data_IF_716609937864
#
_entry.id   IF_716609937864
#
_cell.length_a   1.000
_cell.length_b   1.000
_cell.length_c   1.000
_cell.angle_alpha   90.00
_cell.angle_beta   90.00
_cell.angle_gamma   90.00
#
_symmetry.space_group_name_H-M   'P 1'
#
loop_
_entity.id
_entity.type
_entity.pdbx_description
1 polymer ?
#
# COMPACT_ATOMS: atom_id res chain seq x y z
N UNK A 1 9.85 -47.60 7.02
CA UNK A 1 9.00 -46.53 6.50
C UNK A 1 9.02 -45.47 6.90
N UNK A 2 10.05 -44.64 8.17
CA UNK A 2 9.83 -43.50 8.54
C UNK A 2 10.80 -42.63 7.32
N UNK A 3 12.49 -43.27 6.20
CA UNK A 3 12.34 -42.57 5.27
C UNK A 3 11.90 -42.38 4.39
N UNK A 4 10.40 -42.81 4.05
CA UNK A 4 9.97 -42.94 3.07
C UNK A 4 8.77 -41.54 3.30
N UNK A 5 8.69 -41.53 4.33
CA UNK A 5 7.46 -40.25 4.73
C UNK A 5 8.40 -38.94 4.91
N UNK A 6 9.64 -39.17 5.10
CA UNK A 6 10.43 -37.68 5.28
C UNK A 6 10.73 -37.45 4.02
N UNK A 7 11.08 -38.22 2.80
CA UNK A 7 11.09 -38.39 1.23
C UNK A 7 10.07 -37.23 0.91
N UNK A 8 8.76 -37.90 0.68
CA UNK A 8 7.59 -37.40 0.43
C UNK A 8 7.08 -35.80 1.08
N UNK A 9 7.37 -35.96 2.14
CA UNK A 9 6.94 -34.10 2.79
C UNK A 9 7.91 -33.08 2.30
N UNK A 10 9.20 -33.45 2.13
CA UNK A 10 10.21 -32.50 1.23
C UNK A 10 9.65 -32.66 -0.15
N UNK A 11 9.50 -33.23 -0.78
CA UNK A 11 9.18 -33.01 -1.97
C UNK A 11 8.02 -32.28 -2.25
N UNK A 12 6.86 -32.08 -1.26
CA UNK A 12 5.95 -31.47 -1.30
C UNK A 12 5.69 -30.33 -0.99
N UNK A 13 6.77 -29.63 -0.11
CA UNK A 13 7.44 -28.62 0.66
C UNK A 13 8.15 -27.92 -0.61
N UNK A 14 8.81 -28.39 -1.22
CA UNK A 14 9.49 -27.99 -2.46
C UNK A 14 8.51 -27.51 -3.85
N UNK A 15 7.61 -28.68 -4.14
CA UNK A 15 6.65 -28.17 -4.96
C UNK A 15 6.03 -26.53 -4.66
N UNK A 16 5.66 -26.37 -3.72
CA UNK A 16 4.20 -25.76 -3.15
C UNK A 16 4.96 -24.73 -3.12
N UNK A 17 6.51 -24.20 -2.72
CA UNK A 17 7.24 -22.87 -2.91
C UNK A 17 7.36 -22.76 -4.58
N UNK A 18 7.76 -23.54 -5.24
CA UNK A 18 7.64 -23.62 -6.18
C UNK A 18 6.41 -22.82 -7.12
N UNK A 19 5.54 -23.27 -7.15
CA UNK A 19 4.31 -22.70 -7.33
C UNK A 19 3.89 -21.69 -6.96
N UNK A 20 4.05 -21.33 -5.38
CA UNK A 20 3.47 -19.69 -4.79
C UNK A 20 4.67 -18.91 -5.81
N UNK A 21 6.19 -19.44 -6.23
CA UNK A 21 6.87 -18.12 -7.29
C UNK A 21 6.17 -17.87 -8.09
N UNK A 22 5.71 -18.66 -8.81
CA UNK A 22 5.63 -19.11 -10.08
C UNK A 22 4.22 -18.21 -10.85
N UNK A 23 3.30 -18.78 -9.81
CA UNK A 23 1.65 -17.57 -9.77
C UNK A 23 1.66 -16.61 -9.18
N UNK A 24 2.99 -15.79 -8.60
CA UNK A 24 3.47 -14.47 -8.60
C UNK A 24 3.91 -13.91 -9.36
N UNK A 25 4.37 -14.41 -10.13
CA UNK A 25 5.11 -13.89 -11.80
C UNK A 25 4.03 -14.01 -12.41
N UNK A 26 3.56 -15.02 -12.88
CA UNK A 26 2.13 -14.61 -13.41
C UNK A 26 1.35 -13.44 -13.19
N UNK A 27 0.66 -13.50 -12.09
CA UNK A 27 -0.19 -12.59 -11.59
C UNK A 27 0.36 -11.04 -11.84
N UNK A 28 1.77 -10.87 -11.52
CA UNK A 28 2.35 -9.42 -11.70
C UNK A 28 2.67 -9.53 -13.50
N UNK A 29 3.36 -10.13 -14.57
CA UNK A 29 3.16 -9.62 -15.29
C UNK A 29 2.01 -10.01 -15.99
N UNK A 30 0.88 -10.55 -15.84
CA UNK A 30 -0.62 -10.50 -16.57
C UNK A 30 -1.37 -9.26 -15.93
N UNK A 31 -0.71 -8.37 -15.28
CA UNK A 31 -1.30 -6.76 -15.42
C UNK A 31 0.04 -6.21 -14.73
N UNK A 32 0.85 -6.12 -15.80
CA UNK A 32 2.13 -4.96 -15.88
C UNK A 32 1.92 -3.91 -14.61
N UNK A 33 1.12 -3.44 -14.86
CA UNK A 33 0.76 -2.05 -13.73
C UNK A 33 1.39 -2.46 -12.54
N UNK A 34 1.53 -4.32 -11.75
CA UNK A 34 1.78 -4.59 -10.55
C UNK A 34 3.67 -4.56 -10.33
N UNK A 35 4.06 -4.20 -11.81
CA UNK A 35 5.20 -4.24 -11.36
C UNK A 35 5.78 -2.44 -10.84
N UNK A 36 4.63 -1.36 -10.69
CA UNK A 36 4.96 -0.50 -9.90
C UNK A 36 5.09 -0.25 -8.49
N UNK A 37 4.92 -1.82 -8.03
CA UNK A 37 4.56 -1.98 -6.57
C UNK A 37 3.58 -0.89 -5.46
N UNK A 38 3.97 -0.47 -4.87
CA UNK A 38 3.05 0.53 -3.78
C UNK A 38 2.57 1.86 -4.66
N UNK A 39 3.32 1.56 -6.08
CA UNK A 39 2.71 3.11 -6.81
C UNK A 39 1.17 2.51 -8.09
N UNK A 40 1.24 0.73 -7.58
CA UNK A 40 0.38 -0.01 -8.01
C UNK A 40 -1.34 1.24 -7.89
N UNK A 41 -1.52 1.77 -8.89
CA UNK A 41 -3.37 2.24 -8.48
C UNK A 41 -4.24 1.76 -7.66
N UNK A 42 -4.94 2.00 -6.83
CA UNK A 42 -6.26 1.32 -6.27
C UNK A 42 -7.39 0.69 -7.70
N UNK A 43 -7.40 -0.84 -7.29
CA UNK A 43 -7.97 -1.41 -7.85
C UNK A 43 -9.60 -1.21 -8.32
N UNK A 44 -9.76 -1.01 -9.17
CA UNK A 44 -11.31 -1.10 -9.35
C UNK A 44 -12.28 -1.95 -8.56
N UNK A 45 -13.10 -2.10 -7.99
CA UNK A 45 -13.84 -3.24 -6.99
C UNK A 45 -15.24 -3.23 -7.34
N UNK A 46 -15.52 -3.05 -7.97
CA UNK A 46 -16.94 -2.72 -8.13
C UNK A 46 -17.66 -3.51 -7.97
N UNK A 47 -17.23 -4.95 -7.48
CA UNK A 47 -18.28 -6.15 -7.50
C UNK A 47 -17.59 -6.51 -6.34
N UNK A 48 -17.47 -6.08 -5.09
CA UNK A 48 -16.85 -6.88 -3.97
C UNK A 48 -18.38 -6.97 -3.27
N UNK A 49 -18.88 -8.35 -3.30
CA UNK A 49 -19.81 -8.98 -2.25
C UNK A 49 -18.95 -8.64 -0.99
N UNK A 50 -19.68 -8.22 -0.26
CA UNK A 50 -19.30 -8.16 1.56
C UNK A 50 -20.56 -9.58 2.16
N UNK A 51 -19.69 -10.02 3.03
CA UNK A 51 -20.88 -11.13 3.90
C UNK A 51 -22.09 -10.42 4.75
N UNK A 52 -23.23 -10.42 4.41
CA UNK A 52 -24.46 -9.52 4.63
C UNK A 52 -24.01 -9.96 6.51
N UNK A 53 -24.63 -9.14 7.15
CA UNK A 53 -25.00 -9.49 8.60
C UNK A 53 -25.54 -10.59 9.27
N UNK A 54 -24.87 -11.15 10.46
CA UNK A 54 -26.02 -12.33 10.98
C UNK A 54 -27.36 -11.69 10.88
N UNK A 55 -28.23 -12.54 11.31
CA UNK A 55 -29.44 -12.33 11.21
C UNK A 55 -29.71 -11.95 12.79
N UNK A 56 -30.38 -10.75 12.44
CA UNK A 56 -30.40 -9.87 14.28
C UNK A 56 -29.45 -8.97 14.56
N UNK A 57 -28.48 -8.81 13.48
CA UNK A 57 -27.43 -7.92 14.03
C UNK A 57 -27.65 -6.88 12.82
N UNK A 58 -26.91 -5.46 13.08
CA UNK A 58 -27.20 -4.18 12.66
C UNK A 58 -25.87 -3.58 12.22
N UNK A 59 -25.02 -3.12 11.54
CA UNK A 59 -24.02 -2.43 11.45
C UNK A 59 -24.17 -1.23 12.32
N UNK A 60 -23.06 -0.60 13.03
CA UNK A 60 -23.36 0.62 13.83
C UNK A 60 -21.81 1.33 13.83
N UNK A 61 -20.87 0.89 13.60
CA UNK A 61 -19.94 1.84 13.68
C UNK A 61 -19.07 1.28 12.66
N UNK A 62 -17.88 1.80 12.57
CA UNK A 62 -16.95 1.77 11.37
C UNK A 62 -15.23 2.44 11.96
N UNK A 63 -14.56 1.63 12.18
CA UNK A 63 -13.10 2.15 12.20
C UNK A 63 -12.23 2.29 10.71
N UNK A 64 -11.90 3.03 10.35
CA UNK A 64 -11.18 3.10 9.02
C UNK A 64 -9.73 3.87 9.17
N UNK A 65 -9.13 3.25 8.52
CA UNK A 65 -7.36 3.45 8.08
C UNK A 65 -7.19 3.36 6.91
N UNK A 66 -6.97 4.64 6.10
CA UNK A 66 -6.63 5.01 4.76
C UNK A 66 -5.00 5.54 4.65
N UNK A 67 -4.08 5.01 3.67
CA UNK A 67 -2.86 5.39 3.07
C UNK A 67 -3.75 6.68 1.73
N UNK A 68 -3.44 7.49 1.50
CA UNK A 68 -3.54 8.56 0.72
C UNK A 68 -3.37 8.13 -0.51
N UNK A 69 -4.55 8.66 -1.86
CA UNK A 69 -4.69 8.35 -2.89
C UNK A 69 -3.27 8.18 -4.08
N UNK A 70 -3.69 7.91 -5.22
CA UNK A 70 -2.86 7.96 -6.47
C UNK A 70 -2.38 9.87 -6.52
N UNK A 71 -1.01 9.86 -6.22
CA UNK A 71 -0.02 11.19 -6.50
C UNK A 71 0.66 10.59 -7.39
N UNK A 72 1.71 12.06 -7.87
CA UNK A 72 2.89 12.02 -8.99
C UNK A 72 3.87 11.91 -7.77
N UNK A 73 5.15 11.54 -8.76
CA UNK A 73 6.31 11.88 -7.70
C UNK A 73 6.77 12.17 -6.90
N UNK A 74 7.78 11.80 -5.97
CA UNK A 74 7.64 12.41 -4.85
C UNK A 74 8.64 13.58 -4.95
N UNK A 75 9.36 14.19 -6.03
CA UNK A 75 10.38 15.01 -6.09
C UNK A 75 10.26 15.45 -7.80
N UNK A 76 10.24 17.01 -7.55
CA UNK A 76 10.22 17.27 -8.93
C UNK A 76 11.26 17.24 -10.19
N UNK A 77 12.55 16.52 -9.26
CA UNK A 77 14.04 15.96 -9.96
C UNK A 77 13.72 14.45 -10.63
N UNK A 78 12.82 13.87 -9.61
CA UNK A 78 12.70 12.33 -10.15
C UNK A 78 11.49 12.66 -12.13
N UNK A 79 11.36 13.69 -12.24
CA UNK A 79 11.17 13.48 -13.69
C UNK A 79 11.70 14.70 -14.34
N UNK A 80 12.75 15.82 -13.81
CA UNK A 80 13.41 16.84 -14.47
C UNK A 80 14.65 16.05 -14.82
N UNK A 81 15.09 15.49 -14.06
CA UNK A 81 16.62 14.57 -14.48
C UNK A 81 17.05 14.05 -15.73
N UNK A 82 15.99 12.59 -15.85
CA UNK A 82 15.62 12.23 -16.96
C UNK A 82 15.71 12.78 -17.92
N UNK A 83 14.48 13.99 -17.87
CA UNK A 83 14.45 14.86 -18.94
C UNK A 83 15.51 15.22 -19.48
N UNK A 84 16.52 16.04 -18.80
CA UNK A 84 17.66 16.33 -19.13
C UNK A 84 18.80 15.87 -19.35
N UNK A 85 18.94 14.70 -18.91
CA UNK A 85 19.85 13.49 -19.41
C UNK A 85 19.13 13.26 -20.76
N UNK A 86 17.97 12.83 -21.27
CA UNK A 86 17.18 12.64 -22.36
C UNK A 86 17.82 13.74 -23.45
N UNK A 87 17.44 14.75 -22.68
CA UNK A 87 17.36 16.74 -23.57
C UNK A 87 19.17 16.74 -24.08
N UNK A 88 19.98 16.35 -23.38
CA UNK A 88 21.64 16.44 -23.38
C UNK A 88 21.79 15.56 -24.67
N UNK A 89 21.37 14.43 -24.50
CA UNK A 89 21.72 13.25 -25.22
C UNK A 89 21.00 13.37 -26.90
N UNK A 90 20.27 14.56 -26.91
CA UNK A 90 19.45 14.55 -28.50
C UNK A 90 19.90 15.96 -28.96
N UNK A 91 20.88 17.06 -28.00
CA UNK A 91 21.76 17.79 -28.55
C UNK A 91 22.84 17.18 -28.78
N UNK A 92 23.47 15.87 -28.47
CA UNK A 92 24.74 15.54 -28.98
C UNK A 92 24.49 15.20 -30.47
N UNK A 93 23.14 14.55 -30.74
CA UNK A 93 22.66 13.66 -31.77
C UNK A 93 23.00 11.85 -30.95
N UNK A 94 22.94 11.59 -29.80
CA UNK A 94 23.01 10.48 -29.51
C UNK A 94 22.13 9.40 -29.16
N UNK A 95 20.79 9.80 -29.66
CA UNK A 95 19.70 9.13 -29.10
C UNK A 95 19.22 8.29 -30.94
N UNK A 96 18.48 7.14 -30.40
CA UNK A 96 18.29 6.57 -31.15
C UNK A 96 16.41 7.53 -31.60
N UNK A 97 16.09 7.04 -32.80
CA UNK A 97 14.26 7.15 -32.97
C UNK A 97 13.33 6.61 -31.43
N UNK A 98 14.12 5.31 -30.87
CA UNK A 98 13.19 5.53 -29.49
C UNK A 98 13.73 6.04 -28.51
N UNK A 99 15.02 6.36 -28.19
CA UNK A 99 15.52 7.15 -27.25
C UNK A 99 14.86 9.09 -27.64
N UNK A 100 14.56 8.94 -29.12
CA UNK A 100 13.87 10.56 -29.01
C UNK A 100 12.53 10.91 -28.71
N UNK A 101 11.44 9.48 -29.51
CA UNK A 101 10.27 8.87 -28.70
C UNK A 101 9.92 8.89 -27.18
N UNK A 102 10.74 8.46 -26.41
CA UNK A 102 11.12 8.29 -25.34
C UNK A 102 11.19 9.61 -24.70
N UNK A 103 12.13 10.78 -25.08
CA UNK A 103 12.24 12.07 -24.72
C UNK A 103 10.96 12.78 -24.92
N UNK A 104 10.14 12.67 -25.99
CA UNK A 104 9.07 13.19 -26.39
C UNK A 104 7.83 13.09 -25.40
N UNK A 105 7.99 11.54 -25.21
CA UNK A 105 6.80 11.45 -24.12
C UNK A 105 7.18 12.07 -22.42
N UNK A 106 7.97 11.94 -22.23
CA UNK A 106 8.76 12.63 -21.03
C UNK A 106 8.25 13.83 -20.93
N UNK A 107 8.16 15.28 -22.27
CA UNK A 107 7.95 16.56 -22.37
C UNK A 107 6.61 16.60 -22.18
N UNK A 108 5.78 15.22 -22.73
CA UNK A 108 4.24 15.27 -23.10
C UNK A 108 3.62 15.36 -21.62
N UNK A 109 4.36 14.30 -20.45
CA UNK A 109 3.82 13.91 -19.38
C UNK A 109 4.24 15.42 -18.10
N UNK A 110 5.38 15.71 -18.38
CA UNK A 110 6.14 16.95 -17.53
C UNK A 110 4.87 18.25 -17.56
N UNK A 111 4.26 18.54 -18.91
CA UNK A 111 3.10 19.37 -18.70
C UNK A 111 1.97 19.44 -17.64
N UNK A 112 1.86 18.01 -17.69
CA UNK A 112 0.67 17.65 -15.90
C UNK A 112 1.30 17.56 -14.76
N UNK A 113 2.77 17.24 -14.56
CA UNK A 113 3.51 16.68 -13.57
C UNK A 113 3.66 17.85 -13.02
N UNK A 114 4.17 18.66 -13.93
CA UNK A 114 5.06 20.50 -13.53
C UNK A 114 4.67 20.66 -12.26
N UNK A 115 5.34 20.89 -11.39
CA UNK A 115 4.73 21.76 -10.27
C UNK A 115 4.21 21.05 -8.96
N UNK A 116 4.04 19.57 -9.38
CA UNK A 116 2.80 18.78 -8.61
C UNK A 116 3.84 17.98 -8.12
N UNK A 117 4.44 17.41 -7.61
CA UNK A 117 5.71 16.90 -6.94
C UNK A 117 4.37 16.54 -5.83
N UNK A 118 4.21 15.53 -5.21
CA UNK A 118 3.71 15.02 -3.60
C UNK A 118 2.22 14.91 -3.65
N UNK A 119 1.95 15.60 -4.87
CA UNK A 119 0.73 15.73 -4.78
C UNK A 119 -0.83 15.10 -5.51
N UNK A 120 -1.41 14.96 -4.03
CA UNK A 120 -2.60 13.86 -4.62
C UNK A 120 -3.23 14.37 -6.33
N UNK A 121 -3.32 12.78 -7.29
CA UNK A 121 -3.41 12.77 -8.16
C UNK A 121 -5.17 13.16 -8.27
N UNK A 122 -5.68 13.65 -9.13
CA UNK A 122 -7.40 13.46 -9.57
C UNK A 122 -8.21 12.09 -9.41
N UNK A 123 -7.02 11.32 -10.02
CA UNK A 123 -7.21 9.76 -9.70
C UNK A 123 -7.60 9.56 -8.26
N UNK A 124 -6.54 10.14 -7.18
CA UNK A 124 -6.05 9.65 -6.32
C UNK A 124 -7.92 10.26 -5.08
N UNK A 125 -8.18 11.14 -5.86
CA UNK A 125 -9.36 12.26 -5.30
C UNK A 125 -10.40 10.90 -5.76
N UNK A 126 -10.68 10.20 -6.82
CA UNK A 126 -11.78 9.64 -7.23
C UNK A 126 -11.97 8.16 -6.38
N UNK A 127 -10.47 7.41 -6.12
CA UNK A 127 -10.27 6.57 -5.45
C UNK A 127 -11.23 6.35 -4.39
N UNK A 128 -10.62 7.68 -3.49
CA UNK A 128 -11.18 8.36 -2.24
C UNK A 128 -12.47 8.22 -2.10
N UNK A 129 -12.90 8.80 -3.01
CA UNK A 129 -14.67 9.10 -3.21
C UNK A 129 -15.82 7.86 -3.55
N UNK A 130 -14.80 7.07 -4.19
CA UNK A 130 -15.43 5.49 -4.30
C UNK A 130 -15.13 4.85 -3.13
N UNK A 131 -14.62 4.59 -2.81
CA UNK A 131 -13.90 3.86 -1.36
C UNK A 131 -15.16 4.33 -0.39
N UNK A 132 -15.49 5.65 -0.06
CA UNK A 132 -16.38 6.24 0.70
C UNK A 132 -17.67 5.72 0.62
N UNK A 133 -18.13 5.77 -0.92
CA UNK A 133 -19.50 5.43 -1.74
C UNK A 133 -20.09 4.04 -1.23
N UNK A 134 -18.58 3.44 -1.28
CA UNK A 134 -18.71 1.73 -1.54
C UNK A 134 -18.89 1.18 0.08
N UNK A 135 -17.94 2.09 1.16
CA UNK A 135 -19.00 2.16 2.52
C UNK A 135 -19.91 2.41 2.69
N UNK A 136 -20.72 3.61 2.17
CA UNK A 136 -21.89 3.85 2.52
C UNK A 136 -22.81 3.11 2.23
N UNK A 137 -22.53 2.42 0.77
CA UNK A 137 -23.67 1.59 0.07
C UNK A 137 -23.51 0.40 0.35
N UNK A 138 -22.40 -0.69 1.50
CA UNK A 138 -22.37 -1.85 2.43
C UNK A 138 -22.83 -1.08 3.89
N UNK A 139 -23.21 -0.27 4.32
CA UNK A 139 -23.16 -0.73 5.78
C UNK A 139 -24.03 0.91 5.72
N UNK A 140 -25.28 0.99 5.47
CA UNK A 140 -25.68 2.66 5.34
C UNK A 140 -26.38 2.73 6.66
N UNK A 141 -26.83 1.61 7.04
CA UNK A 141 -27.13 1.64 8.60
C UNK A 141 -26.22 2.77 9.63
N UNK A 142 -24.81 2.58 9.53
CA UNK A 142 -24.15 3.29 10.29
C UNK A 142 -24.06 4.91 10.19
N UNK A 143 -24.29 5.13 8.57
CA UNK A 143 -23.93 6.24 8.61
C UNK A 143 -25.74 7.04 8.46
N UNK A 144 -26.68 6.69 9.46
CA UNK A 144 -27.73 6.83 9.87
C UNK A 144 -27.78 8.88 10.25
N UNK A 145 -28.93 9.44 10.21
CA UNK A 145 -29.57 11.02 10.56
C UNK A 145 -28.83 11.02 12.07
N UNK A 146 -28.47 12.26 11.87
CA UNK A 146 -27.46 13.19 13.08
C UNK A 146 -26.40 11.83 13.55
N UNK A 147 -25.45 10.70 13.09
CA UNK A 147 -24.88 10.37 13.42
C UNK A 147 -23.46 11.40 13.50
N UNK A 148 -22.19 11.21 14.01
CA UNK A 148 -21.01 12.08 14.12
C UNK A 148 -19.60 11.17 13.50
N UNK A 149 -18.53 11.56 12.73
CA UNK A 149 -17.72 11.29 11.71
C UNK A 149 -16.60 11.77 12.92
N UNK A 150 -15.43 11.18 13.39
CA UNK A 150 -14.23 11.83 13.32
C UNK A 150 -13.67 11.31 12.22
N UNK A 151 -12.77 12.49 11.80
CA UNK A 151 -11.64 12.31 10.11
C UNK A 151 -10.71 12.83 10.84
N UNK A 152 -9.20 12.23 10.89
CA UNK A 152 -8.22 12.61 10.99
C UNK A 152 -6.78 12.27 9.94
N UNK A 153 -5.79 13.21 9.88
CA UNK A 153 -5.43 12.78 8.72
C UNK A 153 -3.57 13.38 9.18
N UNK A 154 -3.01 12.77 8.35
CA UNK A 154 -1.52 13.28 9.06
C UNK A 154 -1.73 15.11 7.86
N UNK A 155 -0.56 15.55 8.43
CA UNK A 155 -0.37 16.84 8.32
C UNK A 155 0.37 17.28 6.51
N UNK A 156 0.60 16.03 5.79
CA UNK A 156 0.57 15.90 4.69
C UNK A 156 0.10 16.28 3.96
N UNK A 157 -0.53 17.04 3.11
CA UNK A 157 -1.10 17.55 1.61
C UNK A 157 -2.34 16.77 1.65
N UNK A 158 -1.40 16.25 1.04
CA UNK A 158 -2.13 14.57 0.01
C UNK A 158 -3.23 13.75 1.01
N UNK A 159 -2.47 13.49 2.03
CA UNK A 159 -3.46 12.95 3.57
C UNK A 159 -4.55 13.72 3.78
N UNK A 160 -4.53 14.75 3.53
CA UNK A 160 -5.84 15.78 3.94
C UNK A 160 -6.42 16.00 3.18
N UNK A 161 -5.96 16.18 1.81
CA UNK A 161 -7.10 15.99 0.16
C UNK A 161 -7.72 14.93 0.33
N UNK A 162 -7.12 13.51 0.46
CA UNK A 162 -7.72 12.41 0.61
C UNK A 162 -8.66 11.52 1.40
N UNK A 163 -8.42 12.22 2.76
CA UNK A 163 -9.54 12.49 4.01
C UNK A 163 -10.59 13.67 3.65
N UNK A 164 -10.39 14.68 3.26
CA UNK A 164 -11.60 15.66 2.46
C UNK A 164 -12.41 15.15 1.53
N UNK A 165 -12.07 14.03 0.40
CA UNK A 165 -12.39 13.61 -0.82
C UNK A 165 -13.14 12.56 -0.03
N UNK A 166 -12.84 11.71 0.89
CA UNK A 166 -13.26 11.11 1.43
C UNK A 166 -15.03 11.55 2.06
N UNK A 167 -14.89 12.34 2.89
CA UNK A 167 -15.89 12.94 3.85
C UNK A 167 -16.28 13.37 3.05
N UNK A 168 -16.25 14.57 2.17
CA UNK A 168 -17.26 15.14 1.23
C UNK A 168 -17.89 14.17 0.24
N UNK A 169 -17.71 12.75 -0.45
CA UNK A 169 -18.52 11.90 -0.48
C UNK A 169 -19.22 11.27 0.54
N UNK A 170 -18.99 11.22 2.02
CA UNK A 170 -19.75 10.75 2.89
C UNK A 170 -21.21 11.82 2.90
N UNK A 171 -20.85 13.32 2.97
CA UNK A 171 -21.60 14.14 2.72
C UNK A 171 -22.83 14.28 2.07
N UNK A 172 -22.19 14.11 0.97
CA UNK A 172 -23.08 13.97 -0.35
C UNK A 172 -24.21 13.03 -0.52
N UNK A 173 -23.85 11.85 0.41
CA UNK A 173 -24.77 10.62 0.36
C UNK A 173 -25.83 10.79 1.16
N UNK A 174 -25.22 11.69 2.48
CA UNK A 174 -25.88 12.18 3.42
C UNK A 174 -25.35 13.42 4.56
N UNK A 175 -26.21 14.55 3.75
CA UNK A 175 -26.06 15.84 4.27
C UNK A 175 -26.13 16.19 5.90
N UNK A 176 -26.66 15.35 6.52
CA UNK A 176 -27.31 15.25 7.69
C UNK A 176 -26.15 14.45 8.59
N UNK A 177 -25.11 14.13 7.97
CA UNK A 177 -24.01 13.75 8.67
C UNK A 177 -22.95 14.92 9.33
N UNK A 178 -22.66 14.59 10.69
CA UNK A 178 -21.68 15.66 11.12
C UNK A 178 -19.95 14.88 10.92
N UNK A 179 -19.07 15.81 10.56
CA UNK A 179 -18.14 15.14 9.94
C UNK A 179 -16.93 16.53 10.78
N UNK A 180 -15.71 15.89 11.64
CA UNK A 180 -14.90 16.55 12.17
C UNK A 180 -13.86 16.23 11.77
N UNK A 181 -13.10 17.33 11.03
CA UNK A 181 -11.64 16.92 10.12
C UNK A 181 -10.56 17.89 10.86
N UNK A 182 -9.94 16.83 11.27
CA UNK A 182 -8.44 17.43 11.83
C UNK A 182 -7.30 16.79 11.22
N UNK A 183 -6.48 17.91 11.12
CA UNK A 183 -4.97 17.34 10.63
C UNK A 183 -4.26 18.18 11.19
N UNK A 184 -3.59 17.53 12.14
CA UNK A 184 -2.74 18.18 13.69
C UNK A 184 -1.62 17.54 14.21
N UNK A 185 -0.40 18.44 13.69
CA UNK A 185 0.80 17.58 14.87
C UNK A 185 0.70 17.04 16.29
N UNK A 186 -0.55 17.78 16.69
CA UNK A 186 -1.11 16.65 17.79
C UNK A 186 -1.31 15.15 17.83
N UNK A 187 -1.90 14.94 16.59
CA UNK A 187 -1.93 13.28 16.20
C UNK A 187 -0.91 12.36 15.60
N UNK A 188 -0.02 13.26 15.10
CA UNK A 188 1.26 12.77 14.25
C UNK A 188 2.29 11.60 15.02
N UNK A 189 2.19 11.54 16.48
CA UNK A 189 2.62 10.69 17.48
C UNK A 189 2.07 9.38 17.34
N UNK A 190 1.02 9.35 17.06
CA UNK A 190 0.36 7.79 17.20
C UNK A 190 0.10 7.82 15.32
N UNK A 191 -0.24 8.82 14.66
CA UNK A 191 -0.38 8.24 13.41
C UNK A 191 0.61 7.66 12.56
N UNK A 192 1.63 8.51 12.50
CA UNK A 192 3.11 8.58 11.73
C UNK A 192 4.26 8.32 12.79
N UNK A 193 4.25 7.87 13.95
CA UNK A 193 5.06 7.89 14.62
C UNK A 193 6.08 6.72 14.49
N UNK A 194 7.08 6.70 14.66
CA UNK A 194 8.11 5.59 14.54
C UNK A 194 9.68 5.45 15.53
N UNK A 195 9.80 4.12 15.98
CA UNK A 195 10.53 4.32 16.95
C UNK A 195 12.01 4.54 16.51
N UNK A 196 13.04 4.64 17.64
CA UNK A 196 14.26 5.06 17.08
C UNK A 196 15.13 3.87 17.12
N UNK A 197 14.53 2.89 17.47
CA UNK A 197 15.49 1.12 16.75
C UNK A 197 14.70 0.97 15.36
N UNK A 198 13.36 0.84 14.69
CA UNK A 198 12.96 0.90 13.35
C UNK A 198 13.75 1.91 12.71
N UNK A 199 13.90 3.21 12.96
CA UNK A 199 14.45 4.56 12.36
C UNK A 199 15.73 3.74 12.20
N UNK A 200 16.64 3.26 13.48
CA UNK A 200 17.81 2.72 13.29
C UNK A 200 18.24 1.91 11.93
N UNK A 201 17.20 0.86 12.22
CA UNK A 201 16.99 -0.24 10.97
C UNK A 201 16.43 0.19 9.64
N UNK A 202 15.72 0.55 9.30
CA UNK A 202 14.87 1.17 8.20
C UNK A 202 15.90 2.06 7.39
N UNK A 203 17.02 3.26 8.44
CA UNK A 203 17.71 4.35 7.91
C UNK A 203 18.67 3.70 6.88
N UNK A 204 19.04 4.95 6.23
CA UNK A 204 20.07 4.97 4.92
C UNK A 204 21.46 4.14 5.06
N UNK A 205 22.23 4.04 7.04
CA UNK A 205 22.71 2.78 6.94
C UNK A 205 22.38 1.69 8.25
N UNK A 206 21.23 1.28 7.51
CA UNK A 206 20.23 0.36 8.13
C UNK A 206 21.30 -1.00 7.45
N UNK A 207 21.10 -2.20 8.28
CA UNK A 207 21.90 -3.45 8.16
C UNK A 207 21.32 -4.01 7.01
N UNK A 208 20.05 -4.29 6.39
CA UNK A 208 19.45 -4.73 5.57
C UNK A 208 19.79 -4.37 3.92
N UNK A 209 20.78 -3.14 3.82
CA UNK A 209 21.19 -2.26 3.02
C UNK A 209 22.23 -2.88 1.83
N UNK A 210 22.95 -3.92 2.82
CA UNK A 210 23.97 -4.78 2.10
C UNK A 210 23.20 -5.77 1.07
N UNK A 211 22.73 -6.37 1.54
CA UNK A 211 21.54 -7.43 0.74
C UNK A 211 21.16 -6.91 -0.13
N UNK A 212 20.37 -5.29 0.17
CA UNK A 212 19.53 -5.06 -1.24
C UNK A 212 20.38 -4.43 -2.37
N UNK A 213 21.74 -3.92 -1.78
CA UNK A 213 22.57 -3.13 -2.99
C UNK A 213 22.79 -4.41 -4.14
N UNK A 214 23.33 -5.85 -3.14
CA UNK A 214 23.89 -6.85 -4.00
C UNK A 214 22.58 -7.08 -5.21
N UNK A 215 21.63 -7.37 -4.73
CA UNK A 215 19.75 -7.89 -5.07
C UNK A 215 19.79 -6.66 -6.31
N UNK A 216 20.18 -5.53 -6.10
CA UNK A 216 19.40 -4.38 -6.75
C UNK A 216 20.46 -4.31 -7.82
N UNK A 217 21.93 -4.81 -8.19
CA UNK A 217 22.60 -4.79 -8.94
C UNK A 217 22.36 -6.07 -9.66
N UNK A 218 22.13 -7.20 -8.88
CA UNK A 218 21.40 -8.71 -9.72
C UNK A 218 20.56 -8.30 -10.71
N UNK A 219 20.02 -7.64 -10.36
CA UNK A 219 18.50 -8.10 -10.76
C UNK A 219 18.30 -6.41 -11.33
N UNK A 220 19.73 -5.52 -11.92
CA UNK A 220 19.21 -4.64 -12.90
C UNK A 220 20.22 -4.70 -14.25
N UNK A 221 19.20 -4.93 -14.94
CA UNK A 221 19.88 -4.95 -16.41
C UNK A 221 19.72 -3.92 -17.78
N UNK A 222 20.82 -3.22 -17.23
CA UNK A 222 21.35 -2.23 -18.77
C UNK A 222 21.14 -1.89 -19.78
N UNK A 223 21.96 -3.15 -20.38
CA UNK A 223 22.58 -3.24 -21.27
C UNK A 223 21.26 -2.62 -22.72
N UNK A 224 20.16 -3.78 -22.86
CA UNK A 224 19.46 -3.94 -23.58
C UNK A 224 18.54 -2.58 -24.05
N UNK A 225 18.66 -1.82 -22.16
CA UNK A 225 17.33 -0.70 -22.40
C UNK A 225 18.22 0.54 -23.19
N UNK A 226 19.66 0.60 -23.16
CA UNK A 226 20.69 2.00 -22.95
C UNK A 226 21.24 1.24 -24.62
N UNK A 227 21.26 0.48 -24.83
CA UNK A 227 21.11 -0.04 -26.44
C UNK A 227 19.94 0.40 -27.41
N UNK A 228 19.30 -0.20 -26.85
CA UNK A 228 17.56 0.78 -27.36
C UNK A 228 17.84 2.29 -27.49
N UNK A 229 18.07 2.96 -26.30
CA UNK A 229 17.75 4.48 -26.38
C UNK A 229 18.81 4.86 -27.21
N UNK A 230 19.85 4.67 -27.22
CA UNK A 230 21.57 5.61 -27.55
C UNK A 230 22.34 5.00 -28.99
N UNK A 231 22.38 5.56 -29.25
CA UNK A 231 22.82 5.39 -31.26
C UNK A 231 24.59 5.87 -30.73
N UNK A 232 25.10 6.31 -29.76
CA UNK A 232 26.39 6.65 -29.50
C UNK A 232 27.35 6.33 -28.18
N UNK A 233 27.98 4.81 -28.60
CA UNK A 233 28.58 4.41 -27.41
C UNK A 233 29.36 5.27 -26.41
N UNK A 234 30.19 6.00 -27.24
CA UNK A 234 31.58 6.65 -26.68
C UNK A 234 30.47 8.17 -25.98
N UNK A 235 29.44 8.37 -26.59
CA UNK A 235 28.50 9.60 -25.68
C UNK A 235 27.88 9.03 -24.36
N UNK A 236 27.67 7.92 -24.52
CA UNK A 236 26.76 7.03 -23.12
C UNK A 236 28.15 6.78 -22.08
N UNK A 237 28.96 6.40 -22.71
CA UNK A 237 30.30 5.44 -21.55
C UNK A 237 30.76 6.65 -20.84
N UNK A 238 30.51 8.26 -21.55
CA UNK A 238 31.09 9.34 -21.05
C UNK A 238 30.05 9.76 -20.01
N UNK A 239 28.75 9.99 -20.53
CA UNK A 239 28.08 11.12 -19.58
C UNK A 239 26.46 9.87 -19.41
N UNK A 240 26.81 8.49 -19.34
CA UNK A 240 25.41 8.29 -18.76
C UNK A 240 25.79 7.36 -17.44
N UNK A 241 25.02 7.11 -16.47
CA UNK A 241 24.87 6.11 -15.97
C UNK A 241 23.74 5.15 -16.14
N UNK A 242 24.21 4.25 -17.07
CA UNK A 242 23.40 2.87 -17.12
C UNK A 242 22.28 2.35 -16.38
N UNK A 243 23.13 1.97 -15.00
CA UNK A 243 22.20 1.46 -14.31
C UNK A 243 20.93 2.51 -13.59
N UNK A 244 21.56 3.94 -12.83
CA UNK A 244 20.59 4.94 -12.79
C UNK A 244 19.65 4.69 -13.94
N UNK A 245 19.80 5.17 -14.97
CA UNK A 245 18.92 5.93 -16.48
C UNK A 245 17.33 5.00 -15.98
N UNK A 246 17.94 3.39 -15.94
CA UNK A 246 17.11 2.13 -16.21
C UNK A 246 16.08 2.63 -14.79
N UNK A 247 16.28 2.99 -13.59
CA UNK A 247 15.42 2.91 -12.10
C UNK A 247 15.02 4.45 -12.57
N UNK A 248 15.41 5.10 -13.28
CA UNK A 248 14.78 6.42 -13.20
C UNK A 248 13.47 6.52 -14.67
N UNK A 249 13.60 5.47 -15.60
CA UNK A 249 12.77 5.55 -16.45
C UNK A 249 11.32 4.17 -15.36
N UNK A 250 12.04 3.68 -14.99
CA UNK A 250 11.08 2.92 -13.77
C UNK A 250 10.31 3.46 -13.12
N UNK A 251 10.96 4.61 -12.02
CA UNK A 251 9.78 5.16 -11.50
C UNK A 251 9.15 6.14 -12.04
N UNK A 252 9.52 6.87 -13.29
CA UNK A 252 8.37 7.49 -14.17
C UNK A 252 7.32 6.59 -14.71
N UNK A 253 7.42 5.14 -15.22
CA UNK A 253 6.75 4.29 -16.22
C UNK A 253 6.02 3.95 -14.74
N UNK A 254 6.16 4.19 -13.48
CA UNK A 254 5.49 3.18 -12.37
C UNK A 254 4.17 4.68 -12.23
N UNK A 255 4.68 5.20 -12.19
CA UNK A 255 3.52 7.24 -11.77
C UNK A 255 2.60 6.87 -13.04
N UNK A 256 2.76 6.56 -14.41
CA UNK A 256 2.09 6.65 -15.75
C UNK A 256 0.13 6.73 -15.17
N UNK A 257 0.40 5.20 -14.33
CA UNK A 257 -1.06 4.96 -13.93
C UNK A 257 -1.89 5.54 -12.84
N UNK A 258 -1.48 6.86 -12.28
CA UNK A 258 -1.56 7.67 -11.33
C UNK A 258 -1.90 9.17 -12.11
N UNK A 259 -1.32 9.23 -13.02
CA UNK A 259 -1.74 10.32 -13.91
C UNK A 259 -3.30 10.22 -14.89
N UNK A 260 -3.35 11.51 -15.50
CA UNK A 260 -4.42 11.66 -16.32
C UNK A 260 -4.17 11.58 -17.94
N UNK A 261 -2.93 10.91 -18.19
CA UNK A 261 -2.31 10.38 -19.14
C UNK A 261 -2.68 9.19 -19.79
N UNK A 262 -2.50 9.38 -21.47
CA UNK A 262 -2.58 7.58 -21.77
C UNK A 262 -1.19 7.63 -22.10
N UNK A 263 -0.07 8.37 -22.06
CA UNK A 263 1.51 7.86 -22.47
C UNK A 263 1.67 6.86 -21.75
N UNK A 264 2.53 5.74 -21.51
CA UNK A 264 3.23 4.55 -21.14
C UNK A 264 4.91 4.76 -21.37
N UNK A 265 5.19 4.16 -20.86
CA UNK A 265 6.61 3.81 -20.69
C UNK A 265 7.41 2.46 -20.69
N UNK A 266 6.00 1.22 -19.78
CA UNK A 266 6.28 0.19 -19.89
C UNK A 266 6.88 -0.64 -21.22
N UNK A 267 6.88 0.00 -22.20
CA UNK A 267 6.71 -0.67 -23.36
C UNK A 267 8.60 -0.41 -24.26
N UNK A 268 9.32 0.19 -22.94
CA UNK A 268 10.43 0.39 -23.13
C UNK A 268 11.25 -0.66 -21.92
N UNK A 269 10.66 -1.73 -21.88
CA UNK A 269 11.04 -2.36 -21.18
C UNK A 269 10.63 -3.83 -21.60
N UNK A 270 11.57 -5.13 -21.53
CA UNK A 270 10.75 -6.25 -21.45
C UNK A 270 10.03 -6.78 -20.23
N UNK A 271 9.06 -7.91 -20.29
CA UNK A 271 8.37 -8.33 -18.69
C UNK A 271 9.39 -8.84 -18.05
N UNK A 272 10.36 -9.33 -18.37
CA UNK A 272 11.52 -9.84 -17.37
C UNK A 272 12.30 -8.24 -16.51
N UNK A 273 12.59 -7.77 -17.24
CA UNK A 273 13.11 -6.58 -16.88
C UNK A 273 12.21 -5.83 -15.52
N UNK A 274 10.83 -5.70 -16.09
CA UNK A 274 9.90 -4.90 -14.92
C UNK A 274 9.75 -5.67 -13.91
N UNK A 275 10.04 -7.20 -13.97
CA UNK A 275 9.54 -8.12 -13.23
C UNK A 275 10.44 -8.10 -12.01
N UNK A 276 11.92 -7.71 -12.75
CA UNK A 276 13.26 -7.71 -11.79
C UNK A 276 13.83 -6.62 -10.92
N UNK A 277 13.03 -5.33 -11.74
CA UNK A 277 13.24 -4.12 -10.78
C UNK A 277 12.13 -4.32 -10.11
N UNK A 278 10.88 -4.34 -10.03
CA UNK A 278 10.01 -4.80 -9.11
C UNK A 278 10.33 -5.45 -7.90
N UNK A 279 10.95 -6.87 -8.22
CA UNK A 279 11.55 -7.96 -7.55
C UNK A 279 12.22 -6.91 -6.19
N UNK A 280 13.12 -6.06 -6.95
CA UNK A 280 13.85 -5.17 -6.19
C UNK A 280 13.23 -4.34 -5.22
N UNK A 281 12.49 -3.49 -5.67
CA UNK A 281 11.53 -2.29 -4.74
C UNK A 281 10.66 -3.16 -3.95
N UNK A 282 9.91 -4.23 -4.51
CA UNK A 282 9.38 -5.05 -3.10
C UNK A 282 10.09 -5.14 -2.09
N UNK A 283 11.54 -5.52 -2.57
CA UNK A 283 12.11 -6.23 -1.47
C UNK A 283 12.49 -5.15 -0.29
N UNK A 284 12.86 -3.80 -0.99
CA UNK A 284 13.21 -2.72 -0.40
C UNK A 284 11.84 -1.67 0.42
N UNK A 285 11.00 -2.26 -0.19
CA UNK A 285 9.61 -1.33 0.80
C UNK A 285 9.54 -2.50 1.94
N UNK A 286 9.38 -3.57 1.41
CA UNK A 286 9.77 -4.85 2.84
C UNK A 286 10.66 -4.40 3.98
N UNK A 287 11.77 -4.37 3.31
CA UNK A 287 12.86 -4.34 4.78
C UNK A 287 12.60 -2.83 4.97
N UNK A 288 11.84 -1.75 4.59
CA UNK A 288 11.64 -0.71 5.65
C UNK A 288 10.53 -0.19 6.13
N UNK A 289 9.30 -1.48 5.78
CA UNK A 289 7.90 -0.93 6.37
C UNK A 289 7.40 -2.47 6.65
N UNK A 290 7.76 -3.49 6.35
CA UNK A 290 7.21 -4.55 6.86
C UNK A 290 7.99 -5.47 8.09
N UNK A 291 7.27 -6.54 7.92
CA UNK A 291 8.26 -7.37 9.29
C UNK A 291 9.51 -8.64 8.31
N UNK A 292 10.09 -7.50 8.57
CA UNK A 292 11.43 -7.98 8.20
C UNK A 292 12.15 -8.88 9.51
N UNK A 293 13.10 -9.74 8.95
CA UNK A 293 13.22 -10.90 10.35
C UNK A 293 14.45 -10.35 11.50
N UNK A 294 15.64 -9.62 10.65
CA UNK A 294 15.98 -8.89 11.07
C UNK A 294 15.85 -7.54 11.85
N UNK A 295 14.92 -7.11 11.79
CA UNK A 295 14.52 -6.22 12.58
C UNK A 295 13.35 -6.69 14.09
N UNK A 296 13.32 -7.73 13.87
CA UNK A 296 12.99 -8.15 15.52
C UNK A 296 11.68 -7.81 15.57
N UNK A 297 10.65 -7.08 14.99
CA UNK A 297 9.26 -6.45 15.04
C UNK A 297 9.57 -5.21 15.16
N UNK A 298 10.46 -4.07 15.36
CA UNK A 298 10.67 -2.61 15.65
C UNK A 298 9.44 -2.14 15.01
N UNK A 299 10.23 -2.28 13.36
CA UNK A 299 9.11 -1.56 12.82
C UNK A 299 7.73 -1.57 12.83
N UNK A 300 7.14 -2.98 13.41
CA UNK A 300 5.60 -3.13 13.79
C UNK A 300 5.77 -2.92 15.25
N UNK A 301 6.36 -2.71 15.71
CA UNK A 301 6.40 -2.55 17.22
C UNK A 301 5.70 -0.82 17.34
N UNK A 302 6.74 -0.15 16.58
CA UNK A 302 6.44 1.94 16.20
C UNK A 302 4.93 1.82 15.99
N UNK A 303 3.84 0.99 15.86
CA UNK A 303 2.56 1.34 15.41
C UNK A 303 1.79 0.60 16.45
N UNK A 304 2.19 0.45 17.56
CA UNK A 304 1.39 0.00 18.57
C UNK A 304 0.20 1.29 19.31
N UNK A 305 1.15 2.54 19.29
CA UNK A 305 0.03 3.82 19.50
C UNK A 305 -1.16 3.75 18.90
N UNK A 306 -0.95 3.19 17.71
CA UNK A 306 -1.79 3.40 16.46
C UNK A 306 -3.03 2.30 16.59
N UNK A 307 -2.50 1.17 16.91
CA UNK A 307 -3.50 0.19 17.23
C UNK A 307 -4.46 0.43 18.31
N UNK A 308 -3.52 1.24 19.41
CA UNK A 308 -4.10 0.98 20.55
C UNK A 308 -5.40 1.95 20.48
N UNK A 309 -5.13 3.10 19.42
CA UNK A 309 -5.85 4.16 19.23
C UNK A 309 -7.24 3.91 18.96
N UNK A 310 -7.10 2.70 17.38
CA UNK A 310 -8.15 1.75 16.74
C UNK A 310 -9.05 1.17 18.27
N UNK A 311 -8.17 0.77 18.91
CA UNK A 311 -8.65 -0.39 19.93
C UNK A 311 -9.56 0.99 20.82
N UNK A 312 -9.42 1.79 21.22
CA UNK A 312 -10.14 2.78 22.28
C UNK A 312 -11.09 3.46 21.94
N UNK A 313 -10.83 4.15 20.52
CA UNK A 313 -11.40 4.22 19.53
C UNK A 313 -12.99 3.91 19.07
N UNK A 314 -12.74 2.35 19.20
CA UNK A 314 -13.83 1.70 18.93
C UNK A 314 -14.84 0.99 20.55
N UNK A 315 -14.04 1.27 21.38
CA UNK A 315 -14.79 1.03 22.99
C UNK A 315 -15.23 2.26 22.91
N UNK A 316 -14.77 3.64 22.89
CA UNK A 316 -15.59 4.83 22.85
C UNK A 316 -16.79 4.80 22.19
N UNK A 317 -16.99 4.49 20.91
CA UNK A 317 -17.81 4.90 19.96
C UNK A 317 -19.22 3.38 20.29
N UNK A 318 -18.62 2.20 21.11
CA UNK A 318 -19.89 1.59 21.72
C UNK A 318 -20.13 2.16 23.19
N UNK A 319 -19.58 2.93 23.49
CA UNK A 319 -20.31 3.49 24.91
C UNK A 319 -20.96 4.60 24.66
N UNK A 320 -20.83 5.24 23.81
CA UNK A 320 -21.41 6.39 23.23
C UNK A 320 -22.49 6.51 22.23
N UNK A 321 -22.43 5.47 21.47
CA UNK A 321 -23.78 5.28 20.38
C UNK A 321 -24.11 6.05 19.58
N UNK A 322 -23.28 7.09 19.44
CA UNK A 322 -23.67 8.24 18.33
C UNK A 322 -22.43 8.19 17.14
N UNK A 323 -21.04 7.94 17.78
CA UNK A 323 -20.04 7.93 16.77
C UNK A 323 -20.38 6.54 15.51
N UNK A 324 -20.42 7.49 14.23
CA UNK A 324 -20.63 6.52 12.91
C UNK A 324 -19.37 5.61 12.90
N UNK A 325 -18.47 6.54 12.49
CA UNK A 325 -16.92 6.27 12.00
C UNK A 325 -16.07 7.40 12.31
N UNK A 326 -14.63 6.74 13.09
CA UNK A 326 -13.43 7.01 12.84
C UNK A 326 -12.28 6.89 12.00
N UNK A 327 -12.20 7.57 10.72
CA UNK A 327 -11.61 7.68 9.87
C UNK A 327 -10.19 8.26 10.06
N UNK A 328 -9.24 7.78 9.43
CA UNK A 328 -7.47 7.68 9.61
C UNK A 328 -6.87 8.09 8.24
N UNK A 329 -6.45 9.03 7.92
CA UNK A 329 -5.75 9.23 6.76
C UNK A 329 -4.46 9.41 7.17
N UNK A 330 -3.22 8.58 6.65
CA UNK A 330 -1.75 8.93 6.49
C UNK A 330 -0.98 8.32 4.76
N UNK A 331 -0.12 7.33 5.65
CA UNK A 331 0.93 6.75 4.69
C UNK A 331 1.26 5.22 4.57
N UNK A 332 1.67 4.97 3.19
CA UNK A 332 2.23 3.37 3.10
C UNK A 332 3.00 2.68 4.22
N UNK A 333 3.90 3.86 4.68
CA UNK A 333 4.56 3.26 5.37
C UNK A 333 4.26 3.43 6.59
N UNK A 334 2.29 3.39 6.87
CA UNK A 334 1.95 3.53 8.36
C UNK A 334 0.49 1.77 8.29
N UNK A 335 0.44 1.48 6.95
CA UNK A 335 -0.72 1.00 7.11
C UNK A 335 0.22 -0.27 6.59
N UNK A 336 1.53 -0.73 6.06
CA UNK A 336 1.98 -1.94 5.97
C UNK A 336 2.66 -2.46 7.42
N UNK A 337 2.72 -2.01 8.74
CA UNK A 337 3.58 -1.98 9.88
C UNK A 337 2.32 -2.78 10.31
N UNK A 338 1.37 -1.52 10.49
CA UNK A 338 -0.02 -1.58 11.11
C UNK A 338 -0.73 -2.65 10.47
N UNK A 339 -0.97 -3.54 9.63
CA UNK A 339 -1.79 -4.73 9.05
C UNK A 339 -0.53 -5.83 9.56
N UNK A 340 0.80 -5.92 9.26
CA UNK A 340 1.56 -6.60 9.75
C UNK A 340 1.46 -7.15 11.55
N UNK A 341 1.59 -5.89 12.38
CA UNK A 341 1.02 -5.68 13.91
C UNK A 341 -0.02 -6.67 13.79
N UNK A 342 -1.08 -6.26 13.63
CA UNK A 342 -2.45 -7.13 13.42
C UNK A 342 -2.61 -8.49 12.88
N UNK A 343 -1.69 -8.74 12.74
CA UNK A 343 -1.43 -10.37 11.57
C UNK A 343 -2.85 -10.75 10.74
N UNK A 344 -2.94 -9.40 10.22
CA UNK A 344 -3.87 -9.39 8.85
C UNK A 344 -3.10 -10.52 7.81
N UNK A 345 -3.58 -11.58 7.48
CA UNK A 345 -3.91 -12.41 6.80
C UNK A 345 -2.56 -12.12 4.91
N UNK A 346 -1.70 -12.60 5.21
CA UNK A 346 -0.79 -12.23 4.00
C UNK A 346 -0.12 -11.19 4.30
N UNK A 347 -0.26 -10.20 5.53
CA UNK A 347 0.75 -8.90 5.76
C UNK A 347 1.67 -9.25 6.66
N UNK A 348 1.90 -10.26 7.30
CA UNK A 348 2.71 -10.33 8.77
C UNK A 348 3.92 -11.24 7.92
N UNK A 349 4.39 -11.55 7.62
CA UNK A 349 5.20 -12.76 6.76
C UNK A 349 6.38 -12.22 7.18
N UNK A 350 7.47 -12.71 8.00
CA UNK A 350 8.48 -12.54 8.76
C UNK A 350 10.02 -13.55 7.80
N UNK A 351 10.28 -12.82 7.07
CA UNK A 351 11.56 -12.95 6.15
C UNK A 351 12.51 -12.39 5.84
N UNK A 352 13.82 -12.97 5.65
CA UNK A 352 14.99 -11.77 5.17
C UNK A 352 15.55 -11.72 4.10
N UNK A 353 15.13 -13.09 3.29
CA UNK A 353 16.21 -13.34 1.60
C UNK A 353 15.32 -13.13 1.17
N UNK A 354 16.12 -11.86 0.04
CA UNK A 354 15.32 -10.93 -0.67
C UNK A 354 15.05 -12.18 -2.47
N UNK A 355 15.50 -13.21 -2.07
CA UNK A 355 14.79 -14.40 -3.21
C UNK A 355 14.30 -14.61 -3.17
N UNK A 356 12.96 -14.82 -1.83
CA UNK A 356 12.21 -15.70 -1.89
C UNK A 356 10.96 -14.26 -1.03
N UNK A 357 11.17 -13.18 -0.58
CA UNK A 357 10.21 -12.39 0.06
C UNK A 357 9.16 -11.91 -1.26
N UNK A 358 9.19 -12.01 -2.67
CA UNK A 358 8.10 -12.20 -3.32
C UNK A 358 7.24 -12.96 -3.32
N UNK A 359 7.44 -14.60 -2.62
CA UNK A 359 6.85 -15.71 -2.67
C UNK A 359 5.85 -15.46 -1.37
N UNK A 360 6.09 -14.62 -0.13
CA UNK A 360 5.59 -14.40 0.87
C UNK A 360 4.88 -13.05 1.04
N UNK A 361 5.30 -12.34 0.79
CA UNK A 361 5.11 -10.66 0.50
C UNK A 361 5.05 -10.11 -0.42
N UNK A 362 3.37 -9.30 -0.97
CA UNK A 362 3.98 -8.35 -2.00
C UNK A 362 2.88 -7.04 -1.84
N UNK A 363 4.56 -5.51 -1.94
CA UNK A 363 3.59 -4.57 -1.40
C UNK A 363 2.55 -3.84 -2.42
N UNK A 364 2.27 -4.05 -3.56
CA UNK A 364 1.15 -4.15 -4.43
C UNK A 364 -0.51 -4.79 -3.92
N UNK A 365 -0.24 -5.89 -3.21
CA UNK A 365 -1.54 -6.39 -2.65
C UNK A 365 -1.81 -5.82 -1.24
N UNK A 366 -0.55 -5.46 -0.41
CA UNK A 366 -0.38 -4.96 1.02
C UNK A 366 -1.02 -3.33 1.03
N UNK A 367 -0.10 -3.04 0.23
CA UNK A 367 -0.50 -0.97 0.04
C UNK A 367 -0.67 -0.68 -1.24
N UNK A 368 -1.21 -1.04 -2.25
CA UNK A 368 -1.58 0.15 -3.28
C UNK A 368 -2.12 1.28 -3.04
N UNK A 369 -2.20 2.32 -4.10
CA UNK A 369 -2.30 3.87 -4.04
C UNK A 369 -4.01 3.33 -3.09
N UNK A 370 -4.64 4.39 -2.25
CA UNK A 370 -5.46 4.21 -1.22
C UNK A 370 -6.02 3.24 -0.67
N UNK A 371 -4.77 2.40 -0.30
CA UNK A 371 -4.96 1.07 0.37
C UNK A 371 -5.70 1.59 1.32
N UNK A 372 -6.48 0.25 2.20
CA UNK A 372 -7.10 0.98 4.01
C UNK A 372 -7.50 -0.48 4.48
N UNK A 373 -7.72 0.18 5.52
CA UNK A 373 -8.04 -1.13 6.39
C UNK A 373 -8.95 -1.08 7.64
N UNK A 374 -10.02 -1.37 7.35
CA UNK A 374 -11.69 -1.37 8.04
C UNK A 374 -11.94 -2.69 8.94
N UNK A 375 -12.58 -1.74 9.82
CA UNK A 375 -13.05 -2.86 11.29
C UNK A 375 -14.67 -2.07 11.16
N UNK A 376 -15.55 -2.98 10.95
CA UNK A 376 -16.90 -2.76 10.55
C UNK A 376 -17.51 -3.70 12.09
N UNK A 377 -18.56 -2.59 12.90
CA UNK A 377 -18.68 -3.39 14.14
C UNK A 377 -20.14 -3.91 13.98
N UNK A 378 -20.78 -4.78 14.49
CA UNK A 378 -22.16 -4.96 14.60
C UNK A 378 -22.73 -5.55 16.19
N UNK A 379 -23.75 -4.80 16.29
CA UNK A 379 -24.80 -4.71 17.32
C UNK A 379 -26.21 -5.93 17.36
N UNK A 380 -25.86 -5.83 17.86
CA UNK A 380 -27.56 -7.56 17.97
C UNK A 380 -28.84 -6.49 18.73
N UNK A 381 -29.42 -6.75 18.26
CA UNK A 381 -31.32 -6.38 18.52
C UNK A 381 -31.03 -6.75 20.30
N UNK A 382 -31.49 -5.98 21.23
CA UNK A 382 -31.69 -6.29 22.82
C UNK A 382 -30.13 -7.25 23.42
N UNK A 383 -29.13 -7.21 22.57
CA UNK A 383 -27.70 -7.47 23.13
C UNK A 383 -27.24 -6.59 23.74
N UNK A 384 -25.97 -7.48 24.46
CA UNK A 384 -24.89 -6.53 25.08
C UNK A 384 -23.77 -5.71 24.77
N UNK A 385 -22.70 -5.48 24.73
CA UNK A 385 -21.27 -5.06 24.73
C UNK A 385 -20.74 -6.52 24.61
N UNK A 386 -21.19 -7.84 25.47
CA UNK A 386 -20.27 -8.66 24.66
C UNK A 386 -21.12 -9.90 23.52
N UNK A 387 -21.93 -8.82 22.71
CA UNK A 387 -22.55 -9.51 21.90
C UNK A 387 -22.08 -8.96 20.42
N UNK A 388 -21.56 -8.16 20.30
CA UNK A 388 -20.60 -7.44 19.23
C UNK A 388 -20.16 -8.02 18.79
N UNK A 389 -19.82 -7.84 17.17
CA UNK A 389 -19.09 -8.49 16.40
C UNK A 389 -18.68 -7.47 15.52
N UNK A 390 -17.30 -7.68 15.29
CA UNK A 390 -16.60 -7.37 14.25
C UNK A 390 -16.26 -7.75 12.84
N UNK A 391 -15.95 -6.97 11.91
CA UNK A 391 -15.55 -8.15 10.50
C UNK A 391 -14.27 -7.16 10.25
N UNK A 392 -12.85 -7.62 9.71
CA UNK A 392 -11.62 -6.99 9.20
C UNK A 392 -12.00 -6.93 7.80
N UNK A 393 -11.72 -6.10 7.00
CA UNK A 393 -11.48 -6.00 5.66
C UNK A 393 -10.33 -5.09 5.39
N UNK A 394 -9.45 -5.86 4.62
CA UNK A 394 -7.94 -4.82 4.10
C UNK A 394 -8.25 -4.75 2.30
N UNK A 395 -8.44 -3.64 2.36
CA UNK A 395 -8.40 -3.27 0.79
C UNK A 395 -9.79 -3.63 0.02
N UNK A 396 -11.11 -3.00 0.94
CA UNK A 396 -12.02 -3.71 1.17
C UNK A 396 -12.41 -5.54 0.99
N UNK A 397 -11.76 -6.08 1.26
CA UNK A 397 -11.64 -7.68 1.08
C UNK A 397 -11.81 -8.04 2.51
N UNK A 398 -12.71 -8.95 2.58
CA UNK A 398 -12.81 -10.10 4.19
C UNK A 398 -11.90 -10.97 4.53
N UNK A 399 -11.07 -10.01 5.53
CA UNK A 399 -9.20 -11.16 5.81
C UNK A 399 -9.68 -11.48 7.23
N UNK A 400 -8.78 -12.67 7.43
CA UNK A 400 -8.75 -12.81 8.76
C UNK A 400 -7.39 -12.49 9.67
N UNK A 401 -7.66 -13.01 10.73
CA UNK A 401 -6.99 -12.42 11.55
C UNK A 401 -6.52 -13.43 12.73
N UNK A 402 -5.75 -12.72 13.65
CA UNK A 402 -5.17 -14.66 14.64
C UNK A 402 -6.03 -14.48 15.36
N UNK A 403 -7.32 -14.37 15.48
CA UNK A 403 -8.50 -14.70 16.88
C UNK A 403 -9.15 -15.66 16.16
N UNK A 404 -9.88 -16.68 16.90
CA UNK A 404 -10.46 -17.85 16.41
C UNK A 404 -12.19 -17.58 16.51
N UNK A 405 -12.50 -18.22 15.44
CA UNK A 405 -14.28 -17.81 14.95
C UNK A 405 -14.67 -19.24 14.41
N UNK A 406 -16.00 -19.45 14.67
CA UNK A 406 -16.26 -20.24 14.29
C UNK A 406 -18.07 -19.53 13.16
N UNK A 407 -17.61 -18.21 12.69
CA UNK A 407 -18.93 -17.27 11.81
C UNK A 407 -17.70 -16.46 11.23
N UNK A 408 -16.79 -16.95 9.96
CA UNK A 408 -16.09 -16.01 9.43
C UNK A 408 -16.69 -15.59 8.37
N UNK A 409 -16.64 -14.12 8.20
CA UNK A 409 -16.19 -13.24 8.19
C UNK A 409 -16.16 -12.00 9.98
N UNK A 410 -17.24 -13.23 10.85
CA UNK A 410 -17.32 -11.91 11.78
C UNK A 410 -16.44 -12.97 13.36
N UNK A 411 -15.93 -11.89 14.13
CA UNK A 411 -15.49 -12.50 15.30
C UNK A 411 -16.02 -11.35 16.40
N UNK A 412 -15.54 -12.17 17.36
CA UNK A 412 -16.38 -11.16 18.93
C UNK A 412 -15.70 -10.56 19.49
N UNK A 413 -15.91 -9.15 18.90
CA UNK A 413 -15.58 -8.27 19.47
C UNK A 413 -14.62 -8.13 21.07
N UNK A 414 -14.72 -8.80 22.08
CA UNK A 414 -14.03 -9.43 23.55
C UNK A 414 -12.75 -9.96 23.52
N UNK A 415 -12.80 -11.40 22.34
CA UNK A 415 -11.89 -12.06 21.89
C UNK A 415 -10.76 -10.86 20.99
N UNK A 416 -11.01 -10.17 20.05
CA UNK A 416 -10.36 -9.36 19.41
C UNK A 416 -9.73 -8.33 20.09
N UNK A 417 -10.37 -7.84 21.04
CA UNK A 417 -10.16 -6.97 22.35
C UNK A 417 -8.80 -7.35 22.62
N UNK A 418 -9.42 -8.57 23.31
CA UNK A 418 -7.82 -8.91 23.97
C UNK A 418 -7.17 -9.51 23.68
N UNK A 419 -7.19 -10.05 21.86
CA UNK A 419 -5.66 -10.55 21.34
C UNK A 419 -4.97 -9.12 21.70
N UNK A 420 -5.67 -8.36 20.87
CA UNK A 420 -4.99 -6.77 20.87
C UNK A 420 -4.60 -5.92 21.95
N UNK A 421 -4.89 -6.13 22.94
CA UNK A 421 -4.58 -6.06 24.00
C UNK A 421 -3.56 -6.09 24.87
N UNK A 422 -3.27 -7.97 24.51
CA UNK A 422 -2.33 -8.76 25.05
C UNK A 422 -1.18 -8.13 24.10
N UNK A 423 -1.51 -8.08 22.98
CA UNK A 423 -0.34 -7.52 21.73
C UNK A 423 0.61 -6.63 22.17
N UNK A 424 -0.62 -5.11 22.71
CA UNK A 424 -0.11 -4.15 22.98
C UNK A 424 0.64 -4.11 24.54
N UNK A 425 0.04 -5.06 25.38
CA UNK A 425 0.86 -5.17 26.68
C UNK A 425 2.51 -5.74 26.97
N UNK A 426 2.66 -6.33 25.08
CA UNK A 426 4.29 -7.13 25.19
C UNK A 426 4.98 -5.62 24.38
#
# INVERSE_FOLDING_TARGET
>A
MKNKILATVAVALFGTLSLCAQTTKEEVLGTIEKTAGVYFAYPSVENNKVTPAPKGYTPFYISHFGRHGSRYLLAETDYTDVIRTMENADKANALTPLGKDALNRLHEIYKEAEGRAEDLSPLGVRQHRGIAERMYRNYPQVFADGRTISARSSIVLRCAMSMAAFGDRLKELNPKLSIYYESSRKYMGYLTGRSDEANAFTGNNGPWRIEYEKFRRAHTHSDRFVKAMFCNDEYVLKNIDPFELVWDFYWVASDMQNMETPVSFYDLFTPDELYDLWQCFNYQFYCTNANHAAAKGAIMNSYKDLLRNIVESADAAIADGNTAATLRFAHDSNITPLTALMGIENCDACVSDPYTVYQHWTDFKVSPMAANLQLVFFKKKGGTTDDILVKVLHNEKEVHIPVATDQFPFYRWTDVRSYYTDLLAK
#
